data_IF_480826207497
#
_entry.id   IF_480826207497
#
_cell.length_a   1.000
_cell.length_b   1.000
_cell.length_c   1.000
_cell.angle_alpha   90.00
_cell.angle_beta   90.00
_cell.angle_gamma   90.00
#
_symmetry.space_group_name_H-M   'P 1'
#
loop_
_entity.id
_entity.type
_entity.pdbx_description
1 polymer ?
#
# COMPACT_ATOMS: atom_id res chain seq x y z
N UNK A 1 59.76 -2.55 12.01
CA UNK A 1 59.11 -1.95 12.83
C UNK A 1 57.39 -2.16 11.79
N UNK A 2 56.89 -1.62 13.13
CA UNK A 2 55.56 -1.87 13.32
C UNK A 2 54.95 -0.48 12.32
N UNK A 3 53.65 -1.16 11.35
CA UNK A 3 52.63 -0.14 10.97
C UNK A 3 51.35 -0.66 10.86
N UNK A 4 51.08 -1.38 11.71
CA UNK A 4 49.23 -1.54 12.26
C UNK A 4 48.34 -0.64 11.49
N UNK A 5 47.44 -2.02 10.55
CA UNK A 5 46.38 -1.19 9.49
C UNK A 5 45.01 -1.07 10.55
N UNK A 6 44.71 -0.23 10.83
CA UNK A 6 43.58 0.19 11.77
C UNK A 6 42.41 -0.28 10.95
N UNK A 7 41.48 -1.24 11.03
CA UNK A 7 40.46 -1.34 10.25
C UNK A 7 39.18 -0.97 11.34
N UNK A 8 38.99 0.24 10.69
CA UNK A 8 37.22 0.82 11.83
C UNK A 8 36.70 0.70 10.34
N UNK A 9 35.75 -0.03 9.74
CA UNK A 9 34.59 -0.23 9.56
C UNK A 9 33.74 0.43 10.38
N UNK A 10 33.01 1.61 10.26
CA UNK A 10 32.16 2.50 11.39
C UNK A 10 30.96 1.94 10.67
N UNK A 11 30.06 1.20 11.03
CA UNK A 11 28.78 0.83 10.79
C UNK A 11 27.81 1.81 11.48
N UNK A 12 27.52 3.06 10.66
CA UNK A 12 26.23 3.52 10.91
C UNK A 12 24.67 3.71 10.57
N UNK A 13 24.54 2.35 11.67
CA UNK A 13 23.04 1.93 11.87
C UNK A 13 22.18 3.21 12.42
N UNK A 14 21.95 4.15 11.82
CA UNK A 14 20.76 5.54 12.22
C UNK A 14 19.32 4.82 11.57
N UNK A 15 18.38 4.48 12.39
CA UNK A 15 17.18 4.33 12.54
C UNK A 15 16.53 5.00 10.93
N UNK A 16 16.17 4.31 10.36
CA UNK A 16 14.99 4.72 9.81
C UNK A 16 13.45 4.71 10.69
N UNK A 17 13.11 5.89 10.96
CA UNK A 17 12.12 5.93 11.48
C UNK A 17 10.93 6.31 10.72
N UNK A 18 10.33 5.31 10.00
CA UNK A 18 8.77 5.07 9.59
C UNK A 18 8.36 5.95 10.58
N UNK A 19 7.72 7.26 9.90
CA UNK A 19 7.05 8.10 10.29
C UNK A 19 5.53 7.46 9.87
N UNK A 20 4.63 6.67 10.32
CA UNK A 20 3.61 6.44 9.68
C UNK A 20 2.24 7.51 10.12
N UNK A 21 2.46 8.52 8.87
CA UNK A 21 1.42 9.04 8.93
C UNK A 21 -0.10 8.57 8.93
N UNK A 22 -1.05 8.87 10.29
CA UNK A 22 -1.97 8.56 10.10
C UNK A 22 -3.29 9.16 8.78
N UNK A 23 -3.98 8.25 9.39
CA UNK A 23 -5.41 8.02 7.94
C UNK A 23 -5.81 10.11 8.01
N UNK A 24 -5.60 10.52 7.05
CA UNK A 24 -6.51 11.93 6.93
C UNK A 24 -6.93 12.54 7.86
N UNK A 25 -6.70 13.61 8.43
CA UNK A 25 -7.30 14.35 9.47
C UNK A 25 -8.66 14.83 9.09
N UNK A 26 -8.32 15.39 7.49
CA UNK A 26 -9.82 16.28 7.21
C UNK A 26 -10.45 14.85 6.43
N UNK A 27 -11.04 14.31 7.23
CA UNK A 27 -11.90 13.09 6.53
C UNK A 27 -13.04 13.80 5.22
N UNK A 28 -12.95 13.43 3.91
CA UNK A 28 -13.69 13.55 2.93
C UNK A 28 -15.23 13.24 3.47
N UNK A 29 -16.04 13.54 2.55
CA UNK A 29 -17.70 13.44 2.96
C UNK A 29 -18.54 14.75 3.26
N UNK A 30 -19.90 14.48 3.12
CA UNK A 30 -21.02 16.08 3.48
C UNK A 30 -21.83 15.04 4.64
N UNK A 31 -22.39 16.34 5.04
CA UNK A 31 -23.42 16.65 6.36
C UNK A 31 -24.42 17.14 6.59
N UNK A 32 -24.63 17.16 5.04
CA UNK A 32 -25.43 18.37 4.47
C UNK A 32 -26.86 17.71 3.53
N UNK A 33 -26.21 16.47 3.30
CA UNK A 33 -27.60 15.38 2.35
C UNK A 33 -28.72 15.02 3.06
N UNK A 34 -29.56 14.17 2.20
CA UNK A 34 -30.61 13.74 3.07
C UNK A 34 -30.08 12.58 3.63
N UNK A 35 -31.03 11.98 4.47
CA UNK A 35 -31.04 10.52 5.17
C UNK A 35 -31.39 9.74 4.16
N UNK A 36 -30.62 8.67 3.59
CA UNK A 36 -30.76 7.47 3.40
C UNK A 36 -32.30 6.72 4.22
N UNK A 37 -33.09 6.60 3.47
CA UNK A 37 -34.49 5.40 4.32
C UNK A 37 -34.12 4.62 5.02
N UNK A 38 -34.62 4.08 6.57
CA UNK A 38 -34.50 3.05 7.00
C UNK A 38 -33.01 2.91 7.88
N UNK A 39 -32.31 4.09 7.89
CA UNK A 39 -31.06 3.94 8.75
C UNK A 39 -30.98 5.65 9.18
N UNK A 40 -29.42 5.65 9.80
CA UNK A 40 -29.20 6.55 10.03
C UNK A 40 -27.99 7.55 9.47
N UNK A 41 -26.98 7.02 8.12
CA UNK A 41 -26.76 7.67 7.76
C UNK A 41 -26.83 8.41 6.69
N UNK A 42 -26.22 9.58 6.17
CA UNK A 42 -26.44 10.49 5.17
C UNK A 42 -25.77 9.66 3.29
N UNK A 43 -25.70 10.32 2.34
CA UNK A 43 -25.41 9.59 0.91
C UNK A 43 -23.51 10.32 1.61
N UNK A 44 -22.65 10.02 1.49
CA UNK A 44 -21.08 10.17 1.59
C UNK A 44 -21.36 10.79 3.11
N UNK A 45 -21.70 10.06 4.20
CA UNK A 45 -21.89 10.76 5.81
C UNK A 45 -20.71 11.15 5.99
N UNK A 46 -20.03 12.62 6.59
CA UNK A 46 -18.84 12.41 6.62
C UNK A 46 -18.77 11.90 8.22
N UNK A 47 -19.46 11.59 9.01
CA UNK A 47 -19.58 11.32 10.54
C UNK A 47 -19.73 9.82 10.50
N UNK A 48 -19.77 9.31 9.55
CA UNK A 48 -20.02 7.49 9.61
C UNK A 48 -18.60 7.21 10.13
N UNK A 49 -18.22 6.07 10.82
CA UNK A 49 -17.23 5.83 11.65
C UNK A 49 -16.56 4.93 10.51
N UNK A 50 -15.61 5.18 10.32
CA UNK A 50 -14.05 4.89 9.31
C UNK A 50 -13.40 3.58 9.83
N UNK A 51 -13.30 2.56 9.56
CA UNK A 51 -12.27 1.22 10.02
C UNK A 51 -10.70 1.76 10.72
N UNK A 52 -10.44 0.90 11.23
CA UNK A 52 -8.70 2.05 11.82
C UNK A 52 -7.96 1.49 10.74
N UNK A 53 -7.66 2.44 10.43
CA UNK A 53 -6.05 1.93 9.81
C UNK A 53 -5.40 0.52 10.43
N UNK A 54 -5.07 0.00 9.94
CA UNK A 54 -4.08 -0.98 10.06
C UNK A 54 -2.67 -1.36 9.53
N UNK A 55 -1.83 -1.63 9.95
CA UNK A 55 -0.12 -1.39 8.99
C UNK A 55 -0.52 -2.63 8.62
N UNK A 56 -0.31 -2.60 6.92
CA UNK A 56 -0.34 -3.97 6.27
C UNK A 56 1.53 -4.37 6.92
N UNK A 57 1.43 -5.63 7.12
CA UNK A 57 2.63 -6.65 7.57
C UNK A 57 3.49 -7.16 6.15
N UNK A 58 4.49 -7.42 6.28
CA UNK A 58 5.28 -8.32 4.88
C UNK A 58 4.24 -9.13 4.56
N UNK A 59 3.90 -8.85 3.22
CA UNK A 59 3.56 -10.37 2.50
C UNK A 59 4.42 -11.21 2.51
N UNK A 60 4.05 -12.69 2.90
CA UNK A 60 5.20 -13.79 2.66
C UNK A 60 5.74 -14.14 1.18
N UNK A 61 4.40 -13.87 0.25
CA UNK A 61 4.66 -14.10 -0.93
C UNK A 61 4.85 -13.50 -2.15
N UNK A 62 4.86 -11.87 -1.39
CA UNK A 62 6.02 -10.49 -2.59
C UNK A 62 6.97 -10.49 -3.14
N UNK A 63 7.32 -10.73 -4.56
CA UNK A 63 8.44 -11.08 -5.01
C UNK A 63 8.74 -12.46 -5.17
N UNK A 64 7.80 -13.50 -4.68
CA UNK A 64 7.76 -15.06 -4.79
C UNK A 64 7.50 -15.26 -6.56
N UNK A 65 8.51 -15.90 -7.07
CA UNK A 65 8.21 -16.45 -8.28
C UNK A 65 7.28 -17.31 -8.74
N UNK A 66 6.31 -17.15 -9.71
CA UNK A 66 5.87 -18.40 -10.52
C UNK A 66 5.68 -19.40 -9.77
N UNK A 67 4.80 -20.58 -9.38
CA UNK A 67 4.93 -21.57 -8.98
C UNK A 67 4.99 -22.44 -10.55
N UNK A 68 5.93 -23.60 -10.34
CA UNK A 68 6.74 -24.25 -11.77
C UNK A 68 5.11 -24.86 -12.67
N UNK A 69 4.62 -24.08 -13.67
CA UNK A 69 3.67 -24.87 -14.78
C UNK A 69 2.71 -23.31 -14.54
N UNK A 70 2.99 -22.34 -13.61
CA UNK A 70 1.78 -20.91 -14.12
C UNK A 70 1.87 -20.63 -15.23
N UNK A 71 0.94 -20.24 -15.70
CA UNK A 71 0.87 -18.58 -16.78
C UNK A 71 1.22 -17.78 -15.98
N UNK A 72 2.43 -16.95 -16.49
CA UNK A 72 2.88 -15.43 -15.87
C UNK A 72 2.02 -14.51 -16.87
N UNK A 73 1.40 -14.15 -16.20
CA UNK A 73 0.76 -12.67 -16.84
C UNK A 73 1.23 -11.43 -16.93
N UNK A 74 2.23 -10.98 -15.73
CA UNK A 74 3.37 -10.11 -15.49
C UNK A 74 4.24 -10.25 -15.27
N UNK A 75 5.91 -9.69 -15.49
CA UNK A 75 6.71 -10.25 -15.23
C UNK A 75 8.03 -8.79 -14.84
N UNK A 76 7.09 -7.88 -15.93
CA UNK A 76 7.94 -6.85 -15.65
C UNK A 76 8.24 -6.56 -17.26
N UNK A 77 8.19 -7.19 -18.00
CA UNK A 77 8.76 -6.80 -19.57
C UNK A 77 7.69 -6.62 -20.26
N UNK A 78 6.42 -7.10 -20.36
CA UNK A 78 5.43 -6.90 -21.03
C UNK A 78 3.94 -6.83 -20.74
N UNK A 79 3.07 -6.66 -21.41
CA UNK A 79 1.57 -6.96 -21.09
C UNK A 79 1.31 -7.57 -22.33
N UNK A 80 1.75 -8.40 -22.92
CA UNK A 80 1.58 -9.48 -23.67
C UNK A 80 0.48 -10.59 -23.81
N UNK A 81 0.26 -10.69 -22.39
CA UNK A 81 -0.81 -11.43 -21.85
C UNK A 81 -1.74 -10.61 -21.52
N UNK A 82 -2.27 -9.82 -22.22
CA UNK A 82 -3.32 -8.86 -22.17
C UNK A 82 -3.75 -8.33 -22.83
N UNK A 83 -5.35 -8.59 -23.21
CA UNK A 83 -5.72 -7.86 -24.65
C UNK A 83 -6.84 -6.43 -24.21
N UNK A 84 -6.22 -5.53 -24.58
CA UNK A 84 -7.04 -4.04 -24.71
C UNK A 84 -8.38 -4.33 -25.78
N UNK A 85 -8.91 -5.01 -25.08
CA UNK A 85 -10.72 -4.62 -25.74
C UNK A 85 -10.55 -3.23 -25.84
N UNK A 86 -11.11 -2.28 -26.50
CA UNK A 86 -12.43 -1.46 -26.71
C UNK A 86 -13.58 -1.80 -26.68
N UNK A 87 -13.79 -1.63 -25.26
CA UNK A 87 -15.34 -1.13 -25.16
C UNK A 87 -15.60 -0.57 -25.73
N UNK A 88 -16.86 -0.55 -26.51
CA UNK A 88 -17.31 0.00 -27.51
C UNK A 88 -18.77 0.34 -26.22
N UNK A 89 -18.66 1.34 -25.72
CA UNK A 89 -19.82 2.48 -25.17
C UNK A 89 -20.29 2.43 -25.85
#
# INVERSE_FOLDING_TARGET
MKKTFIFFLTIFVAAFVFNTDAADKKLPGYTDTPVIPGQKWRVHDANRPRPKVVKAGPSKTLGAKPPKGAVVLFDGTDTSKWSHNKWKV
#
